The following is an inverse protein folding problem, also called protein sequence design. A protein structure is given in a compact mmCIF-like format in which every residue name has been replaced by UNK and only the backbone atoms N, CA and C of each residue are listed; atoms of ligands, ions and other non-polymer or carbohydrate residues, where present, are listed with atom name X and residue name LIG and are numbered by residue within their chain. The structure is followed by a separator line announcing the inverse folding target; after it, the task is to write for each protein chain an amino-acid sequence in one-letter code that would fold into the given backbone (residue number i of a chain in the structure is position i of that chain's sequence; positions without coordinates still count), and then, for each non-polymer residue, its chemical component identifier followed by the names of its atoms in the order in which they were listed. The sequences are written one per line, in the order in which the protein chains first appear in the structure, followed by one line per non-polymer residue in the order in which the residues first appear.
data_IF_576926197218
#
_entry.id   IF_576926197218
#
_cell.length_a   1.000
_cell.length_b   1.000
_cell.length_c   1.000
_cell.angle_alpha   90.00
_cell.angle_beta   90.00
_cell.angle_gamma   90.00
#
_symmetry.space_group_name_H-M   'P 1'
#
loop_
_entity.id
_entity.type
_entity.pdbx_description
1 polymer ?
#
# COMPACT_ATOMS: atom_id res chain seq x y z
N UNK A 1 1.28 11.19 17.89
CA UNK A 1 0.50 10.48 18.13
C UNK A 1 0.21 9.21 17.33
N UNK A 2 0.03 8.09 17.93
CA UNK A 2 0.13 6.80 17.06
C UNK A 2 -0.86 6.50 16.22
N UNK A 3 -0.67 6.20 15.02
CA UNK A 3 -1.94 5.91 14.37
C UNK A 3 -1.80 4.38 13.82
N UNK A 4 -0.94 3.60 13.79
CA UNK A 4 -0.54 1.97 13.91
C UNK A 4 -0.16 1.88 15.54
N UNK A 5 -1.20 1.18 16.02
CA UNK A 5 0.02 -0.04 17.51
C UNK A 5 -0.48 -1.37 16.95
N UNK A 6 0.28 -2.22 16.92
CA UNK A 6 0.73 -3.76 17.16
C UNK A 6 1.57 -3.92 18.23
N UNK A 7 0.07 -4.49 18.74
CA UNK A 7 0.64 -5.13 20.63
C UNK A 7 1.11 -6.66 20.12
N UNK A 8 2.30 -7.62 20.69
CA UNK A 8 2.50 -8.66 21.19
C UNK A 8 1.86 -9.50 20.41
N UNK A 9 1.51 -9.37 19.06
CA UNK A 9 1.17 -9.87 18.07
C UNK A 9 1.97 -11.73 17.57
N UNK A 10 1.64 -12.40 17.68
CA UNK A 10 1.97 -13.67 17.19
C UNK A 10 1.39 -14.16 15.67
N UNK A 11 1.57 -15.16 14.96
CA UNK A 11 1.14 -15.81 14.10
C UNK A 11 1.88 -17.04 13.64
N UNK A 12 0.86 -18.26 13.26
CA UNK A 12 1.75 -19.82 12.96
C UNK A 12 1.12 -19.61 11.67
N UNK A 13 1.92 -20.84 10.89
CA UNK A 13 1.12 -21.28 9.75
C UNK A 13 1.37 -22.97 10.00
N UNK A 14 0.51 -23.85 10.57
CA UNK A 14 0.61 -25.29 10.96
C UNK A 14 1.89 -25.28 11.81
N UNK A 15 2.93 -25.56 11.88
CA UNK A 15 4.15 -25.96 13.33
C UNK A 15 5.07 -24.58 12.82
N UNK A 16 5.25 -23.63 12.34
CA UNK A 16 6.02 -22.91 12.14
C UNK A 16 5.09 -21.36 12.21
N UNK A 17 6.49 -21.22 13.37
CA UNK A 17 5.71 -19.34 13.38
C UNK A 17 6.40 -18.39 13.33
N UNK A 18 5.58 -17.51 12.11
CA UNK A 18 5.89 -16.81 11.02
C UNK A 18 6.14 -15.55 12.06
N UNK A 19 5.35 -15.24 13.12
CA UNK A 19 5.97 -13.26 13.98
C UNK A 19 5.66 -14.41 15.50
N UNK A 20 6.46 -13.97 16.27
CA UNK A 20 6.58 -13.98 17.48
C UNK A 20 6.50 -12.88 18.61
N UNK A 21 5.34 -12.46 19.58
CA UNK A 21 5.42 -11.64 20.27
C UNK A 21 5.69 -10.28 19.78
N UNK A 22 5.21 -9.99 18.32
CA UNK A 22 6.02 -8.60 17.42
C UNK A 22 5.08 -7.05 18.07
N UNK A 23 5.55 -6.51 18.59
CA UNK A 23 5.13 -4.93 18.98
C UNK A 23 5.69 -3.78 18.45
N UNK A 24 4.73 -2.97 17.40
CA UNK A 24 5.33 -2.06 16.41
C UNK A 24 4.61 -0.69 16.64
N UNK A 25 4.60 0.70 16.62
CA UNK A 25 4.08 1.81 16.77
C UNK A 25 4.39 2.52 15.63
N UNK A 26 3.75 2.98 14.90
CA UNK A 26 3.90 4.08 13.99
C UNK A 26 3.32 5.64 14.14
N UNK A 27 4.00 6.45 14.24
CA UNK A 27 3.16 7.70 14.10
C UNK A 27 2.30 8.28 12.90
N UNK A 28 1.81 9.19 13.41
CA UNK A 28 0.87 10.15 12.14
C UNK A 28 2.41 10.82 11.48
N UNK A 29 2.16 10.94 10.32
CA UNK A 29 3.62 11.42 9.33
C UNK A 29 4.76 11.10 9.34
N UNK A 30 5.10 10.38 10.07
CA UNK A 30 6.16 9.18 9.75
C UNK A 30 6.24 8.01 9.05
N UNK A 31 7.54 8.00 9.30
CA UNK A 31 7.84 7.07 7.88
C UNK A 31 8.88 6.07 8.54
N UNK A 32 8.37 4.86 8.80
CA UNK A 32 8.81 3.45 9.12
C UNK A 32 9.28 2.86 8.34
N UNK A 33 10.60 1.86 8.57
CA UNK A 33 11.43 0.98 7.70
C UNK A 33 11.59 -0.47 8.14
N UNK A 34 10.61 -1.42 8.20
CA UNK A 34 10.47 -2.67 8.58
C UNK A 34 11.90 -3.39 8.15
N UNK A 35 12.39 -3.51 8.50
CA UNK A 35 13.99 -4.91 7.90
C UNK A 35 14.34 -5.76 8.40
N UNK A 36 14.58 -6.74 7.97
CA UNK A 36 15.30 -8.07 8.28
C UNK A 36 15.08 -9.20 7.14
N UNK A 37 16.08 -10.63 7.23
CA UNK A 37 16.56 -10.96 6.57
C UNK A 37 15.11 -12.17 5.45
N UNK A 38 15.20 -12.16 3.92
CA UNK A 38 14.25 -13.20 4.13
C UNK A 38 13.62 -14.07 4.59
N UNK A 39 12.15 -14.53 4.40
CA UNK A 39 11.93 -15.50 5.61
C UNK A 39 11.48 -14.85 7.42
N UNK A 40 11.81 -13.80 7.37
CA UNK A 40 11.81 -13.54 8.88
C UNK A 40 10.33 -12.83 9.06
N UNK A 41 9.01 -12.78 8.35
CA UNK A 41 7.43 -12.61 8.58
C UNK A 41 7.36 -11.49 8.20
N UNK A 42 8.22 -10.38 8.11
CA UNK A 42 8.05 -9.07 7.40
C UNK A 42 6.43 -9.24 6.84
N UNK A 43 6.28 -9.78 5.85
CA UNK A 43 5.22 -10.29 5.15
C UNK A 43 3.94 -10.74 5.48
N UNK A 44 4.14 -11.37 5.99
CA UNK A 44 2.81 -12.16 7.37
C UNK A 44 2.88 -11.09 8.62
N UNK A 45 3.49 -10.34 8.68
CA UNK A 45 2.87 -9.03 9.89
C UNK A 45 2.29 -7.91 9.24
N UNK A 46 2.88 -7.94 7.71
CA UNK A 46 1.67 -6.96 6.69
C UNK A 46 0.75 -7.91 6.49
N UNK A 47 0.68 -8.76 6.34
CA UNK A 47 -0.89 -9.34 5.82
C UNK A 47 -1.58 -9.61 7.16
N UNK A 48 -1.21 -9.56 8.35
CA UNK A 48 -1.85 -9.61 9.27
C UNK A 48 -2.38 -8.05 10.09
N UNK A 49 -1.52 -7.33 9.33
CA UNK A 49 -1.84 -5.80 9.99
C UNK A 49 -2.97 -5.20 8.89
N UNK A 50 -3.32 -5.83 7.87
CA UNK A 50 -4.50 -5.45 6.77
C UNK A 50 -5.48 -6.25 6.54
N UNK A 51 -5.40 -7.37 7.51
CA UNK A 51 -6.47 -8.25 7.73
C UNK A 51 -6.49 -9.80 6.22
N UNK A 52 -5.52 -9.81 6.07
CA UNK A 52 -5.31 -10.82 5.20
C UNK A 52 -5.35 -12.19 6.50
N UNK A 53 -4.10 -12.05 7.23
CA UNK A 53 -4.11 -13.33 7.63
C UNK A 53 -4.51 -13.04 9.14
N UNK A 54 -5.76 -14.11 10.30
CA UNK A 54 -6.36 -13.48 11.13
C UNK A 54 -4.62 -13.47 12.05
N UNK A 55 -4.38 -12.94 13.01
CA UNK A 55 -3.71 -13.30 14.17
C UNK A 55 -3.85 -14.00 15.10
N UNK A 56 -3.14 -14.99 15.47
CA UNK A 56 -3.11 -15.88 16.75
C UNK A 56 -3.26 -15.55 18.18
N UNK A 57 -2.43 -14.17 18.64
CA UNK A 57 -2.30 -13.23 19.44
C UNK A 57 -2.12 -11.93 19.43
N UNK A 58 -2.52 -11.62 20.13
CA UNK A 58 -2.51 -9.93 20.50
C UNK A 58 -3.41 -8.90 20.00
N UNK A 59 -3.05 -7.99 19.70
CA UNK A 59 -4.51 -6.88 19.00
C UNK A 59 -3.19 -5.76 18.35
N UNK A 60 -4.32 -5.12 17.42
CA UNK A 60 -3.55 -4.52 16.14
C UNK A 60 -4.80 -3.18 15.94
N UNK A 61 -4.24 -1.85 16.79
CA UNK A 61 -4.80 -0.70 16.13
C UNK A 61 -4.55 0.20 15.33
N UNK A 62 -5.60 0.46 14.68
CA UNK A 62 -5.18 1.78 13.76
C UNK A 62 -6.27 3.04 13.75
N UNK A 63 -5.91 3.69 13.56
CA UNK A 63 -6.45 4.72 13.83
C UNK A 63 -7.65 5.24 15.03
N UNK A 64 -6.87 4.65 16.66
CA UNK A 64 -7.94 4.52 17.53
C UNK A 64 -9.29 2.72 17.08
N UNK A 65 -8.98 2.76 16.61
CA UNK A 65 -10.04 1.49 15.93
C UNK A 65 -9.13 -0.12 16.06
N UNK A 66 -9.67 -0.53 16.25
CA UNK A 66 -8.55 -2.59 16.70
C UNK A 66 -9.65 -2.88 15.18
N UNK A 67 -8.48 -3.24 14.83
CA UNK A 67 -8.89 -3.70 13.41
C UNK A 67 -8.50 -5.44 13.18
N UNK A 68 -7.49 -6.04 14.23
CA UNK A 68 -7.12 -7.61 14.79
C UNK A 68 -8.06 -8.60 13.47
N UNK A 69 -9.57 -8.43 13.74
CA UNK A 69 -10.53 -9.49 13.43
C UNK A 69 -11.35 -8.66 12.00
N UNK A 70 -11.26 -7.85 11.89
CA UNK A 70 -11.27 -7.11 10.36
C UNK A 70 -11.03 -7.46 9.26
N UNK A 71 -11.63 -7.59 7.92
CA UNK A 71 -12.03 -8.38 6.30
C UNK A 71 -11.13 -7.03 6.10
N UNK A 72 -10.46 -7.35 5.15
CA UNK A 72 -9.17 -6.15 4.31
C UNK A 72 -10.42 -5.04 3.74
N UNK A 73 -11.94 -5.57 3.23
CA UNK A 73 -12.55 -4.11 3.22
C UNK A 73 -12.58 -3.08 3.96
N UNK A 74 -12.79 -3.66 4.98
CA UNK A 74 -13.38 -3.03 6.17
C UNK A 74 -11.97 -2.22 6.54
N UNK A 75 -10.80 -2.90 6.38
CA UNK A 75 -9.59 -1.99 6.89
C UNK A 75 -9.24 -0.98 5.94
N UNK A 76 -9.57 -1.23 4.86
CA UNK A 76 -9.03 -0.86 3.75
C UNK A 76 -9.84 0.86 3.28
N UNK A 77 -11.37 0.35 4.10
CA UNK A 77 -11.96 1.47 4.52
C UNK A 77 -11.49 2.66 5.62
N UNK A 78 -11.27 2.20 6.31
CA UNK A 78 -10.10 2.93 7.27
C UNK A 78 -9.42 3.75 6.67
N UNK A 79 -8.78 3.64 5.82
CA UNK A 79 -8.11 4.23 5.43
C UNK A 79 -6.29 4.00 4.86
N UNK A 80 -6.18 2.30 5.76
CA UNK A 80 -4.99 2.03 5.63
C UNK A 80 -4.99 0.82 4.37
N UNK A 81 -3.91 1.45 3.57
CA UNK A 81 -3.95 0.67 2.43
C UNK A 81 -2.82 -0.28 2.05
N UNK A 82 -2.35 -0.78 1.56
CA UNK A 82 -1.38 -1.73 0.88
C UNK A 82 -0.77 -1.97 -0.53
N UNK A 83 0.24 -1.74 -0.76
CA UNK A 83 0.71 -2.44 -2.01
C UNK A 83 1.04 -3.70 -2.15
N UNK A 84 1.21 -4.83 -3.36
CA UNK A 84 1.70 -6.04 -3.33
C UNK A 84 2.59 -5.90 -3.62
N UNK A 85 3.58 -7.56 -3.38
CA UNK A 85 4.50 -7.71 -4.03
C UNK A 85 4.16 -7.94 -5.57
N UNK A 86 3.46 -8.49 -6.20
CA UNK A 86 3.17 -8.80 -7.69
C UNK A 86 2.56 -7.04 -7.94
N UNK A 87 3.05 -6.46 -8.97
CA UNK A 87 2.22 -5.71 -9.65
C UNK A 87 1.02 -5.66 -10.22
N UNK A 88 0.10 -5.25 -9.22
CA UNK A 88 -1.41 -4.89 -10.04
C UNK A 88 -2.08 -4.17 -10.22
N UNK A 89 -1.68 -3.96 -12.32
CA UNK A 89 -2.24 -3.28 -12.77
C UNK A 89 -3.03 -3.65 -14.31
N UNK A 90 -4.15 -3.37 -15.13
CA UNK A 90 -4.39 -3.32 -15.68
C UNK A 90 -4.08 -3.14 -17.29
N UNK A 91 -3.25 -4.28 -17.63
CA UNK A 91 -2.16 -3.68 -18.77
C UNK A 91 -2.98 -3.75 -19.83
N UNK A 92 -3.84 -4.04 -19.94
CA UNK A 92 -4.21 -3.77 -21.19
C UNK A 92 -5.29 -1.80 -21.47
N UNK A 93 -5.37 -1.51 -20.20
CA UNK A 93 -5.35 0.25 -20.00
C UNK A 93 -4.26 1.08 -19.65
N UNK A 94 -4.41 2.32 -20.30
CA UNK A 94 -3.49 3.43 -20.16
C UNK A 94 -3.38 3.71 -18.55
N UNK A 95 -2.62 4.34 -18.37
CA UNK A 95 -1.94 4.99 -17.04
C UNK A 95 -3.40 5.89 -16.11
N UNK A 96 -3.61 6.68 -16.96
CA UNK A 96 -5.26 6.97 -16.63
C UNK A 96 -6.23 6.70 -16.30
N UNK A 97 -6.62 5.14 -17.20
CA UNK A 97 -7.63 4.59 -16.88
C UNK A 97 -7.15 3.70 -15.42
N UNK A 98 -5.93 3.24 -15.46
CA UNK A 98 -5.83 2.74 -14.15
C UNK A 98 -5.85 3.51 -13.01
N UNK A 99 -5.33 4.68 -12.77
CA UNK A 99 -6.02 5.42 -11.74
C UNK A 99 -7.44 5.61 -11.32
N UNK A 100 -8.21 5.70 -12.60
CA UNK A 100 -9.36 6.08 -12.66
C UNK A 100 -10.18 5.19 -11.91
N UNK A 101 -9.78 3.60 -12.38
CA UNK A 101 -10.27 2.04 -11.77
C UNK A 101 -10.27 2.01 -10.37
N UNK A 102 -8.78 2.56 -10.32
CA UNK A 102 -8.32 2.17 -9.29
C UNK A 102 -9.05 3.02 -7.39
N UNK A 103 -9.50 4.51 -7.98
CA UNK A 103 -10.37 5.15 -6.98
C UNK A 103 -11.63 4.47 -6.57
N UNK A 104 -11.85 4.34 -5.63
CA UNK A 104 -12.98 3.95 -4.68
C UNK A 104 -14.15 4.23 -5.96
N UNK A 105 -14.64 3.66 -6.15
CA UNK A 105 -16.48 3.60 -6.49
C UNK A 105 -17.26 4.11 -5.56
N UNK A 106 -17.76 5.28 -5.21
CA UNK A 106 -19.04 5.37 -4.51
C UNK A 106 -19.96 4.34 -5.35
N UNK A 107 -20.94 3.23 -4.52
CA UNK A 107 -21.58 2.61 -4.62
C UNK A 107 -22.76 2.37 -5.60
N UNK A 108 -22.38 3.54 -6.56
CA UNK A 108 -23.64 4.23 -7.62
C UNK A 108 -22.86 3.97 -8.80
N UNK A 109 -22.79 3.09 -9.85
CA UNK A 109 -23.17 3.17 -10.85
C UNK A 109 -21.94 3.91 -12.07
N UNK A 110 -20.88 3.72 -11.86
CA UNK A 110 -19.63 4.21 -12.80
C UNK A 110 -19.67 3.57 -14.01
N UNK A 111 -20.51 2.40 -14.20
CA UNK A 111 -20.20 1.62 -15.57
C UNK A 111 -20.60 2.81 -16.73
N UNK A 112 -21.43 3.32 -16.50
CA UNK A 112 -21.76 4.41 -17.43
C UNK A 112 -21.85 5.85 -17.13
N UNK A 113 -21.60 6.60 -16.09
CA UNK A 113 -21.23 7.71 -15.87
C UNK A 113 -20.08 8.28 -16.34
N UNK A 114 -20.39 10.06 -17.04
CA UNK A 114 -18.95 10.46 -17.51
C UNK A 114 -18.27 10.98 -16.11
N UNK A 115 -16.71 10.27 -16.54
CA UNK A 115 -15.94 10.69 -15.11
C UNK A 115 -16.08 12.33 -14.72
N UNK A 116 -15.61 12.58 -13.61
CA UNK A 116 -15.57 13.64 -13.44
C UNK A 116 -14.06 14.51 -13.48
N UNK A 117 -14.17 15.99 -14.29
CA UNK A 117 -12.66 16.43 -14.52
C UNK A 117 -11.91 16.44 -13.44
N UNK A 118 -12.26 16.69 -12.17
CA UNK A 118 -11.64 16.42 -11.04
C UNK A 118 -11.05 15.48 -10.33
N UNK A 119 -11.93 14.36 -10.88
CA UNK A 119 -10.80 12.84 -11.22
C UNK A 119 -9.67 12.60 -11.92
N UNK A 120 -9.96 13.25 -12.76
CA UNK A 120 -9.20 13.04 -14.05
C UNK A 120 -8.13 13.92 -14.05
N UNK A 121 -8.06 15.07 -12.77
CA UNK A 121 -7.08 16.22 -12.93
C UNK A 121 -6.38 15.23 -11.87
N UNK A 122 -6.85 15.34 -10.54
CA UNK A 122 -6.52 14.01 -9.51
C UNK A 122 -4.93 13.08 -10.38
N UNK A 123 -5.86 12.37 -11.01
CA UNK A 123 -4.76 11.68 -11.40
C UNK A 123 -3.67 11.75 -12.59
N UNK A 124 -4.07 12.50 -12.94
CA UNK A 124 -2.98 13.71 -13.66
C UNK A 124 -2.10 13.68 -12.67
N UNK A 125 -2.28 14.86 -11.93
CA UNK A 125 -1.63 15.33 -10.50
C UNK A 125 -0.76 13.93 -9.86
N UNK A 126 -1.44 12.57 -9.85
CA UNK A 126 -0.40 11.80 -9.00
C UNK A 126 0.36 11.27 -10.30
N UNK A 127 -0.04 10.58 -11.32
CA UNK A 127 1.22 10.58 -12.39
C UNK A 127 2.13 11.54 -12.74
N UNK A 128 2.16 12.89 -12.25
CA UNK A 128 3.18 13.86 -12.46
C UNK A 128 3.90 13.86 -11.04
N UNK A 129 3.28 13.15 -10.13
CA UNK A 129 4.47 13.23 -8.80
C UNK A 129 4.98 12.24 -8.87
N UNK A 130 4.55 11.07 -9.46
CA UNK A 130 5.29 9.47 -9.84
C UNK A 130 5.95 9.74 -11.04
N UNK A 131 6.25 10.70 -11.34
CA UNK A 131 6.77 11.30 -12.66
C UNK A 131 7.04 10.36 -14.40
N UNK A 132 5.42 9.88 -13.78
CA UNK A 132 4.57 9.37 -15.10
C UNK A 132 3.62 10.23 -16.00
N UNK A 133 3.69 11.12 -15.79
CA UNK A 133 2.62 12.31 -16.64
C UNK A 133 3.41 12.22 -18.01
N UNK A 134 4.10 12.15 -18.60
CA UNK A 134 4.33 12.57 -19.99
C UNK A 134 3.80 10.82 -20.77
N UNK A 135 3.66 9.59 -19.71
CA UNK A 135 3.26 8.64 -20.00
C UNK A 135 1.65 8.09 -20.20
N UNK A 136 1.17 9.46 -19.47
CA UNK A 136 -0.48 8.79 -18.85
C UNK A 136 -1.39 8.27 -19.88
N UNK A 137 -1.13 8.23 -21.82
CA UNK A 137 -2.06 7.68 -22.32
C UNK A 137 -1.19 6.60 -22.77
N UNK A 138 0.33 5.47 -22.09
CA UNK A 138 0.64 4.87 -22.95
C UNK A 138 -0.02 3.56 -21.73
N UNK A 139 0.06 2.39 -22.57
CA UNK A 139 -0.77 1.07 -22.06
C UNK A 139 0.04 0.97 -20.53
N UNK A 140 -0.36 0.36 -19.49
CA UNK A 140 0.02 0.09 -18.61
C UNK A 140 1.23 -1.20 -18.78
N UNK A 141 0.94 -1.85 -19.31
CA UNK A 141 1.73 -3.05 -19.85
C UNK A 141 2.48 -2.85 -20.25
N UNK A 142 2.93 -1.40 -21.33
CA UNK A 142 4.07 -1.19 -21.84
C UNK A 142 5.41 -0.49 -21.23
N UNK A 143 4.71 -0.12 -20.13
CA UNK A 143 5.80 0.45 -18.86
C UNK A 143 6.54 -0.59 -18.78
N UNK A 144 7.97 0.07 -18.00
CA UNK A 144 9.07 -0.90 -17.68
C UNK A 144 8.81 -1.50 -15.86
N UNK A 145 9.11 -2.44 -15.45
CA UNK A 145 8.59 -3.42 -14.49
C UNK A 145 8.60 -2.12 -12.90
N UNK A 146 9.66 -1.10 -13.22
CA UNK A 146 10.00 -0.44 -12.06
C UNK A 146 8.86 1.16 -12.59
N UNK A 147 8.37 1.50 -13.50
CA UNK A 147 7.20 2.70 -14.22
C UNK A 147 6.06 1.89 -13.55
N UNK A 148 5.80 0.58 -13.73
CA UNK A 148 4.56 -0.27 -13.18
C UNK A 148 4.31 -0.18 -11.71
N UNK A 149 5.55 0.00 -11.08
CA UNK A 149 5.29 0.23 -9.43
C UNK A 149 5.22 1.34 -8.98
N UNK A 150 5.63 1.90 -10.02
CA UNK A 150 5.30 3.21 -9.74
C UNK A 150 3.86 3.77 -10.11
N UNK A 151 3.44 3.57 -10.98
CA UNK A 151 1.83 3.52 -11.22
C UNK A 151 0.89 2.80 -9.98
N UNK A 152 1.45 1.61 -9.74
CA UNK A 152 0.93 0.97 -8.81
C UNK A 152 0.67 1.66 -7.11
N UNK A 153 1.96 2.56 -7.41
CA UNK A 153 1.76 3.88 -5.79
C UNK A 153 0.57 4.48 -6.20
N UNK A 154 1.12 5.58 -7.21
CA UNK A 154 -0.13 6.18 -7.94
C UNK A 154 -1.65 5.79 -7.43
N UNK A 155 -1.89 4.82 -8.06
CA UNK A 155 -3.31 3.80 -7.98
C UNK A 155 -3.31 3.77 -6.37
N UNK A 156 -2.57 3.50 -5.72
CA UNK A 156 -3.11 3.85 -3.99
C UNK A 156 -3.08 4.94 -3.32
N UNK A 157 -2.41 5.81 -4.07
CA UNK A 157 -2.61 7.39 -3.11
C UNK A 157 -4.19 7.94 -3.81
N UNK A 158 -4.72 7.11 -5.05
CA UNK A 158 -5.76 7.83 -5.87
C UNK A 158 -6.91 7.73 -4.33
N UNK A 159 -6.89 7.11 -3.31
CA UNK A 159 -8.07 6.23 -2.34
C UNK A 159 -7.28 7.26 -1.10
N UNK A 160 -6.79 8.40 -1.35
CA UNK A 160 -6.06 9.05 0.28
C UNK A 160 -6.01 8.60 1.25
N UNK A 161 -4.88 7.45 1.02
CA UNK A 161 -4.79 6.74 2.11
C UNK A 161 -4.89 7.78 3.55
N UNK A 162 -4.74 7.11 5.00
CA UNK A 162 -4.21 8.00 6.17
C UNK A 162 -2.59 7.05 6.41
N UNK A 163 -2.80 5.78 5.79
CA UNK A 163 -1.38 4.65 6.01
C UNK A 163 -1.43 4.17 4.85
N UNK A 164 0.25 4.14 4.09
CA UNK A 164 0.35 3.03 3.36
C UNK A 164 1.16 2.07 3.59
N UNK A 165 1.47 0.97 3.84
CA UNK A 165 2.15 -0.15 3.55
C UNK A 165 2.46 -0.38 2.51
N UNK A 166 3.88 -0.33 1.92
CA UNK A 166 4.94 -0.73 1.18
C UNK A 166 6.05 -1.82 0.73
N UNK A 167 5.49 -2.44 0.24
CA UNK A 167 6.42 -3.94 0.35
C UNK A 167 7.70 -4.07 -0.85
N UNK A 168 8.59 -4.43 -0.15
CA UNK A 168 9.78 -3.89 -1.37
C UNK A 168 9.30 -2.86 -2.37
N UNK A 169 9.56 -1.30 -2.07
CA UNK A 169 8.97 -0.56 -2.63
C UNK A 169 10.38 -0.30 -4.03
N UNK A 170 11.13 -0.53 -3.54
CA UNK A 170 12.65 -0.38 -4.33
C UNK A 170 13.03 -1.81 -5.35
N UNK A 171 12.34 -2.45 -5.28
CA UNK A 171 12.37 -3.71 -6.11
C UNK A 171 12.22 -3.41 -7.67
N UNK A 172 13.39 -3.51 -8.09
CA UNK A 172 12.86 -3.05 -10.10
C UNK A 172 13.14 -1.49 -10.07
N UNK A 173 12.77 -0.63 -9.43
CA UNK A 173 13.24 0.88 -9.60
C UNK A 173 14.74 1.07 -9.65
N UNK A 174 14.97 1.98 -10.48
CA UNK A 174 16.27 2.55 -10.36
C UNK A 174 16.50 3.35 -9.54
N UNK A 175 17.85 3.30 -9.13
CA UNK A 175 18.18 4.06 -7.64
C UNK A 175 18.18 5.64 -7.87
N UNK A 176 18.36 5.95 -8.73
CA UNK A 176 17.35 7.83 -9.33
C UNK A 176 16.62 8.44 -9.11
N UNK A 177 15.33 7.30 -9.25
CA UNK A 177 13.76 7.59 -9.23
C UNK A 177 13.45 7.32 -7.57
N UNK A 178 14.19 6.40 -6.94
CA UNK A 178 14.35 6.07 -5.43
C UNK A 178 14.51 6.82 -4.21
N UNK A 179 15.72 7.94 -4.80
CA UNK A 179 16.17 8.31 -3.88
C UNK A 179 15.19 10.47 -3.94
N UNK A 180 14.38 10.47 -5.03
CA UNK A 180 13.51 11.30 -5.10
C UNK A 180 12.01 11.57 -4.50
N UNK A 181 11.77 10.47 -3.79
CA UNK A 181 10.68 9.96 -3.82
C UNK A 181 10.60 9.64 -2.14
N UNK A 182 11.45 9.01 -2.09
CA UNK A 182 11.15 8.19 -0.37
C UNK A 182 12.23 8.90 0.73
N UNK A 183 11.85 9.96 1.44
CA UNK A 183 12.64 10.48 2.74
C UNK A 183 13.33 9.27 3.57
N UNK A 184 14.24 9.42 3.92
CA UNK A 184 14.89 8.19 5.45
C UNK A 184 13.48 8.01 6.35
N UNK A 185 13.83 6.57 6.53
CA UNK A 185 12.47 5.88 7.56
C UNK A 185 12.66 6.98 8.85
N UNK A 186 12.09 7.46 9.24
CA UNK A 186 12.04 7.91 10.35
C UNK A 186 12.76 7.11 11.85
N UNK A 187 12.26 6.09 11.92
CA UNK A 187 12.45 5.22 12.75
C UNK A 187 12.34 3.69 11.77
N UNK A 188 13.45 2.64 12.38
CA UNK A 188 13.60 1.47 11.37
C UNK A 188 13.40 0.10 12.61
N UNK A 189 12.27 -0.57 12.14
CA UNK A 189 12.53 -1.98 13.20
C UNK A 189 12.96 -2.95 12.49
N UNK A 190 13.47 -3.86 13.27
CA UNK A 190 14.46 -5.05 13.36
C UNK A 190 13.54 -6.48 13.54
N UNK A 191 13.34 -6.74 12.49
CA UNK A 191 12.63 -8.67 13.41
C UNK A 191 13.48 -9.30 12.71
#
# INVERSE_FOLDING_TARGET
MSILEVKSVSKSFGGVQANVDISVAVEQGSIVGLIGPNGSGKTTLFNSIVGTHPIDKGSIVFNNTEVSEMPVPAVAKLGLLRTFQQTRIYSKLNCVENMLISHKASDTGFIFAKVPAELTEKAETLLNFVGLYQKRNLRAGDLSFGQQKLLELAMALMNEPKMLLLDEPTAGINPTLSLIHISEPTRQFRI
#
